data_IF_334633893195
#
_entry.id   IF_334633893195
#
_cell.length_a   1.000
_cell.length_b   1.000
_cell.length_c   1.000
_cell.angle_alpha   90.00
_cell.angle_beta   90.00
_cell.angle_gamma   90.00
#
_symmetry.space_group_name_H-M   'P 1'
#
loop_
_entity.id
_entity.type
_entity.pdbx_description
1 polymer ?
#
# COMPACT_ATOMS: atom_id res chain seq x y z
N UNK A 1 16.98 27.59 -16.98
CA UNK A 1 17.79 26.38 -17.23
C UNK A 1 17.97 25.54 -16.24
N UNK A 2 16.93 24.86 -15.34
CA UNK A 2 17.10 23.97 -13.92
C UNK A 2 17.25 23.01 -14.52
N UNK A 3 18.06 22.02 -13.35
CA UNK A 3 18.68 20.53 -13.49
C UNK A 3 17.58 19.94 -13.38
N UNK A 4 17.71 19.22 -14.29
CA UNK A 4 16.45 17.78 -14.42
C UNK A 4 17.26 16.70 -13.30
N UNK A 5 16.57 16.72 -11.79
CA UNK A 5 17.42 15.42 -10.99
C UNK A 5 17.47 14.40 -11.84
N UNK A 6 18.36 13.69 -11.63
CA UNK A 6 18.88 12.43 -11.87
C UNK A 6 18.02 11.41 -11.30
N UNK A 7 16.87 10.80 -12.35
CA UNK A 7 15.60 9.92 -11.89
C UNK A 7 16.77 7.87 -11.95
N UNK A 8 15.18 7.38 -11.84
CA UNK A 8 15.50 6.39 -11.18
C UNK A 8 15.52 5.22 -12.87
N UNK A 9 16.18 4.33 -12.74
CA UNK A 9 16.44 3.20 -13.15
C UNK A 9 16.04 1.99 -12.94
N UNK A 10 15.54 0.63 -13.37
CA UNK A 10 15.20 -0.28 -12.95
C UNK A 10 16.16 -1.03 -12.26
N UNK A 11 17.54 -0.75 -12.35
CA UNK A 11 18.73 -1.57 -11.63
C UNK A 11 19.06 -0.47 -10.21
N UNK A 12 17.91 0.54 -9.94
CA UNK A 12 17.99 1.30 -8.57
C UNK A 12 17.47 0.95 -7.52
N UNK A 13 16.85 -0.44 -7.25
CA UNK A 13 16.84 -0.78 -6.19
C UNK A 13 18.00 -1.30 -4.85
N UNK A 14 17.36 -0.64 -3.92
CA UNK A 14 18.64 -1.07 -3.16
C UNK A 14 18.63 -2.57 -2.79
N UNK A 15 20.21 -2.83 -2.27
CA UNK A 15 19.90 -4.50 -1.74
C UNK A 15 20.02 -4.36 -0.63
N UNK A 16 19.01 -5.04 0.28
CA UNK A 16 18.57 -4.75 1.44
C UNK A 16 19.03 -6.42 2.22
N UNK A 17 19.68 -6.21 3.73
CA UNK A 17 19.87 -7.35 4.22
C UNK A 17 18.92 -8.63 4.81
N UNK A 18 17.73 -8.60 4.48
CA UNK A 18 16.75 -9.65 4.36
C UNK A 18 16.58 -10.41 3.11
N UNK A 19 16.93 -9.85 1.96
CA UNK A 19 16.88 -9.80 0.77
C UNK A 19 17.73 -11.12 0.23
N UNK A 20 17.87 -12.32 0.21
CA UNK A 20 18.84 -12.57 -0.22
C UNK A 20 19.52 -12.67 -2.05
N UNK A 21 18.55 -12.49 -2.59
CA UNK A 21 18.54 -12.38 -4.08
C UNK A 21 19.02 -10.92 -4.78
N UNK A 22 19.62 -10.37 -5.49
CA UNK A 22 20.09 -9.25 -5.46
C UNK A 22 19.13 -8.51 -6.29
N UNK A 23 18.98 -6.83 -6.27
CA UNK A 23 17.72 -6.64 -6.96
C UNK A 23 17.48 -6.31 -7.80
N UNK A 24 18.65 -6.91 -8.98
CA UNK A 24 18.37 -6.87 -10.60
C UNK A 24 17.60 -8.07 -10.52
N UNK A 25 17.46 -9.52 -9.61
CA UNK A 25 17.11 -10.51 -9.79
C UNK A 25 15.82 -10.90 -9.29
N UNK A 26 15.90 -9.92 -8.32
CA UNK A 26 13.90 -9.85 -7.77
C UNK A 26 13.01 -8.56 -8.75
N UNK A 27 13.80 -7.57 -9.59
CA UNK A 27 12.63 -6.73 -10.18
C UNK A 27 12.39 -7.95 -11.53
N UNK A 28 13.94 -8.70 -11.67
CA UNK A 28 13.67 -9.44 -13.25
C UNK A 28 12.21 -10.77 -12.98
N UNK A 29 12.24 -11.08 -11.54
CA UNK A 29 11.43 -12.50 -11.42
C UNK A 29 10.17 -11.19 -10.88
N UNK A 30 9.98 -10.17 -10.48
CA UNK A 30 8.81 -9.63 -10.07
C UNK A 30 8.25 -9.67 -11.73
N UNK A 31 8.90 -8.97 -12.83
CA UNK A 31 8.28 -8.68 -13.49
C UNK A 31 7.78 -9.80 -15.13
N UNK A 32 8.53 -10.63 -14.48
CA UNK A 32 8.27 -12.17 -15.27
C UNK A 32 6.92 -12.64 -14.47
N UNK A 33 6.68 -12.39 -13.13
CA UNK A 33 5.48 -13.30 -12.56
C UNK A 33 3.97 -11.79 -13.08
N UNK A 34 4.25 -10.81 -12.85
CA UNK A 34 3.51 -9.60 -13.44
C UNK A 34 3.29 -9.54 -14.83
N UNK A 35 3.62 -10.27 -15.14
CA UNK A 35 3.43 -10.65 -17.03
C UNK A 35 2.28 -11.69 -17.24
N UNK A 36 3.05 -12.95 -16.20
CA UNK A 36 2.14 -13.88 -16.28
C UNK A 36 0.42 -13.58 -15.46
N UNK A 37 0.76 -13.36 -14.73
CA UNK A 37 -0.39 -12.38 -13.92
C UNK A 37 -1.60 -11.79 -14.96
N UNK A 38 -0.81 -11.17 -15.95
CA UNK A 38 -2.26 -10.24 -16.53
C UNK A 38 -2.09 -11.50 -17.98
N UNK A 39 -1.61 -12.37 -17.83
CA UNK A 39 -1.94 -12.98 -18.82
C UNK A 39 -3.03 -14.27 -18.91
N UNK A 40 -3.42 -14.19 -17.64
CA UNK A 40 -4.65 -14.87 -16.62
C UNK A 40 -6.09 -14.65 -17.55
N UNK A 41 -6.38 -15.69 -18.08
CA UNK A 41 -7.56 -15.66 -18.51
C UNK A 41 -9.27 -14.99 -18.11
N UNK A 42 -9.67 -13.94 -18.42
CA UNK A 42 -10.70 -13.99 -17.24
C UNK A 42 -11.61 -15.26 -16.84
N UNK A 43 -12.09 -15.12 -15.88
CA UNK A 43 -13.22 -15.58 -15.45
C UNK A 43 -12.73 -17.56 -15.22
N UNK A 44 -11.52 -17.57 -15.67
CA UNK A 44 -11.04 -18.82 -15.23
C UNK A 44 -10.89 -18.87 -13.83
N UNK A 45 -10.51 -20.80 -13.07
CA UNK A 45 -9.78 -20.72 -12.04
C UNK A 45 -8.67 -19.65 -11.13
N UNK A 46 -7.84 -20.06 -12.07
CA UNK A 46 -6.88 -19.00 -11.99
C UNK A 46 -7.06 -17.43 -11.76
N UNK A 47 -8.32 -17.04 -12.14
CA UNK A 47 -8.58 -15.43 -12.14
C UNK A 47 -9.44 -15.48 -10.82
N UNK A 48 -10.61 -16.51 -10.24
CA UNK A 48 -10.91 -16.66 -9.21
C UNK A 48 -9.87 -16.56 -7.95
N UNK A 49 -9.37 -17.50 -8.16
CA UNK A 49 -8.00 -17.78 -7.12
C UNK A 49 -6.83 -16.37 -6.74
N UNK A 50 -6.82 -15.89 -7.72
CA UNK A 50 -6.36 -14.10 -7.74
C UNK A 50 -6.99 -13.20 -7.14
N UNK A 51 -8.39 -13.09 -7.39
CA UNK A 51 -9.22 -12.41 -6.43
C UNK A 51 -9.43 -12.85 -5.00
N UNK A 52 -9.68 -14.03 -4.97
CA UNK A 52 -8.99 -14.18 -3.45
C UNK A 52 -7.63 -13.42 -2.98
N UNK A 53 -7.02 -14.07 -3.28
CA UNK A 53 -5.26 -13.56 -2.74
C UNK A 53 -5.22 -11.81 -2.94
N UNK A 54 -6.21 -11.46 -3.90
CA UNK A 54 -6.23 -10.14 -3.82
C UNK A 54 -6.60 -9.54 -2.88
N UNK A 55 -8.02 -9.98 -2.64
CA UNK A 55 -8.92 -9.59 -1.08
C UNK A 55 -7.94 -10.21 -0.15
N UNK A 56 -7.64 -10.96 -0.14
CA UNK A 56 -6.53 -11.45 1.34
C UNK A 56 -5.58 -10.42 1.10
N UNK A 57 -4.73 -9.95 0.20
CA UNK A 57 -3.47 -9.04 0.12
C UNK A 57 -4.31 -7.49 1.03
N UNK A 58 -5.18 -7.14 0.41
CA UNK A 58 -6.28 -5.89 0.55
C UNK A 58 -6.78 -6.23 2.25
N UNK A 59 -6.77 -6.52 2.74
CA UNK A 59 -6.98 -7.10 4.21
C UNK A 59 -6.16 -7.28 5.02
N UNK A 60 -5.14 -8.11 4.25
CA UNK A 60 -3.63 -7.85 4.98
C UNK A 60 -2.82 -6.23 5.17
N UNK A 61 -2.86 -5.64 4.28
CA UNK A 61 -3.07 -4.16 4.19
C UNK A 61 -3.43 -3.33 4.61
N UNK A 62 -4.76 -3.57 5.18
CA UNK A 62 -5.29 -2.70 6.56
C UNK A 62 -4.78 -3.04 8.00
N UNK A 63 -4.71 -4.15 7.61
CA UNK A 63 -4.66 -4.89 8.97
C UNK A 63 -3.17 -3.80 9.53
N UNK A 64 -2.42 -4.26 9.02
CA UNK A 64 -0.88 -3.90 9.14
C UNK A 64 -0.77 -2.32 9.26
N UNK A 65 -1.31 -1.90 8.01
CA UNK A 65 -1.55 -0.22 8.30
C UNK A 65 -2.08 0.18 9.90
N UNK A 66 -2.59 -0.16 9.80
CA UNK A 66 -3.34 0.37 11.80
C UNK A 66 -2.62 -0.62 12.82
N UNK A 67 -1.98 -1.58 12.76
CA UNK A 67 -1.06 -2.04 13.12
C UNK A 67 0.51 -1.26 13.66
N UNK A 68 0.83 -0.53 12.24
CA UNK A 68 1.87 0.19 12.50
C UNK A 68 1.78 1.43 13.08
N UNK A 69 0.85 2.39 13.30
CA UNK A 69 0.29 3.84 13.95
C UNK A 69 0.06 2.97 15.09
N UNK A 70 -0.86 1.92 15.63
CA UNK A 70 -1.19 2.02 16.62
C UNK A 70 -1.60 -0.11 16.80
N UNK A 71 -1.99 -0.12 18.46
CA UNK A 71 -2.41 -2.01 18.59
C UNK A 71 -3.94 -1.97 17.79
N UNK A 72 -4.51 -2.98 16.86
CA UNK A 72 -5.18 -3.10 16.17
C UNK A 72 -5.57 -4.67 16.81
N UNK A 73 -7.20 -5.07 16.37
CA UNK A 73 -7.39 -6.71 16.57
C UNK A 73 -6.99 -7.53 15.47
N UNK A 74 -6.84 -9.13 15.71
CA UNK A 74 -6.13 -9.56 15.31
C UNK A 74 -6.67 -9.82 13.42
N UNK A 75 -5.37 -10.31 12.94
CA UNK A 75 -6.12 -10.35 11.20
C UNK A 75 -7.21 -11.01 11.46
N UNK A 76 -7.42 -12.15 11.93
CA UNK A 76 -9.26 -12.77 11.48
C UNK A 76 -10.27 -11.83 12.02
N UNK A 77 -9.93 -11.34 13.15
CA UNK A 77 -11.23 -10.25 13.44
C UNK A 77 -11.11 -9.62 12.68
N UNK A 78 -10.31 -8.84 11.98
CA UNK A 78 -9.93 -7.61 11.08
C UNK A 78 -10.50 -8.06 9.62
N UNK A 79 -10.54 -9.24 9.77
CA UNK A 79 -11.13 -10.11 8.26
C UNK A 79 -12.41 -10.45 8.64
N UNK A 80 -13.19 -10.56 9.50
CA UNK A 80 -14.47 -10.58 9.64
C UNK A 80 -15.23 -9.20 10.42
N UNK A 81 -14.57 -8.31 10.40
CA UNK A 81 -15.36 -6.82 10.32
C UNK A 81 -15.62 -6.86 9.20
N UNK A 82 -14.25 -6.57 8.37
CA UNK A 82 -14.38 -6.04 7.19
C UNK A 82 -15.56 -7.29 5.91
N UNK A 83 -15.67 -8.41 5.95
CA UNK A 83 -16.34 -8.79 5.41
C UNK A 83 -18.15 -8.73 5.94
N UNK A 84 -18.26 -8.58 7.14
CA UNK A 84 -19.50 -8.70 7.72
C UNK A 84 -20.14 -7.32 7.37
N UNK A 85 -19.64 -6.13 7.30
CA UNK A 85 -19.71 -4.98 6.68
C UNK A 85 -20.28 -4.71 5.04
N UNK A 86 -19.50 -5.55 4.45
CA UNK A 86 -19.54 -5.80 3.01
C UNK A 86 -18.69 -4.62 2.88
N UNK A 87 -17.71 -4.15 2.97
CA UNK A 87 -16.36 -3.03 2.52
C UNK A 87 -16.02 -3.53 1.72
N UNK A 88 -15.43 -4.56 0.96
CA UNK A 88 -14.80 -4.82 -0.06
C UNK A 88 -15.81 -5.98 -0.69
N UNK A 89 -15.28 -6.03 -1.84
CA UNK A 89 -15.74 -7.22 -3.09
C UNK A 89 -15.33 -8.47 -2.53
N UNK A 90 -16.46 -9.50 -1.89
CA UNK A 90 -15.99 -10.88 -1.15
C UNK A 90 -15.94 -11.76 -2.56
N UNK A 91 -14.85 -13.05 -2.36
CA UNK A 91 -14.49 -13.82 -3.85
C UNK A 91 -16.29 -13.91 -4.32
N UNK A 92 -16.36 -13.91 -5.54
CA UNK A 92 -17.34 -14.71 -6.52
C UNK A 92 -17.35 -15.79 -6.25
N UNK A 93 -18.81 -16.84 -6.13
CA UNK A 93 -18.68 -18.10 -5.99
C UNK A 93 -17.44 -18.61 -7.19
N UNK A 94 -16.65 -20.05 -6.98
CA UNK A 94 -15.82 -20.36 -7.80
C UNK A 94 -16.80 -20.75 -9.29
N UNK A 95 -16.51 -20.90 -10.45
CA UNK A 95 -16.61 -21.20 -11.59
C UNK A 95 -17.29 -22.99 -10.73
N UNK A 96 -18.19 -23.41 -11.69
CA UNK A 96 -18.79 -24.45 -10.87
C UNK A 96 -17.93 -26.01 -11.05
N UNK A 97 -17.20 -26.15 -10.23
CA UNK A 97 -16.15 -28.00 -10.27
C UNK A 97 -17.06 -28.68 -9.44
N UNK A 98 -17.01 -30.00 -10.26
CA UNK A 98 -17.24 -31.09 -9.64
C UNK A 98 -15.93 -31.99 -8.77
N UNK A 99 -16.70 -31.87 -7.34
CA UNK A 99 -16.27 -32.41 -6.80
C UNK A 99 -14.56 -31.81 -5.84
N UNK A 100 -15.14 -32.09 -4.45
CA UNK A 100 -14.45 -32.22 -2.76
C UNK A 100 -13.30 -31.16 -2.67
N UNK A 101 -13.06 -30.63 -1.27
CA UNK A 101 -13.25 -31.26 -0.09
C UNK A 101 -12.95 -30.19 1.11
N UNK A 102 -14.02 -30.79 2.37
CA UNK A 102 -13.55 -30.00 3.47
C UNK A 102 -12.27 -30.06 4.43
N UNK A 103 -11.70 -29.34 4.71
CA UNK A 103 -11.39 -29.47 6.32
C UNK A 103 -11.24 -28.20 6.89
N UNK A 104 -11.31 -28.51 8.49
CA UNK A 104 -11.69 -27.87 9.87
C UNK A 104 -11.69 -27.38 10.61
N UNK A 105 -12.38 -26.22 11.06
CA UNK A 105 -12.16 -24.81 11.64
C UNK A 105 -12.17 -25.76 13.30
N UNK A 106 -10.95 -25.71 14.02
CA UNK A 106 -11.05 -25.64 15.57
C UNK A 106 -11.64 -24.72 16.64
N UNK A 107 -12.16 -24.96 17.24
CA UNK A 107 -12.75 -23.93 18.40
C UNK A 107 -12.07 -23.76 19.71
N UNK A 108 -12.09 -22.85 20.36
CA UNK A 108 -11.49 -22.99 21.58
C UNK A 108 -11.35 -21.30 22.20
N UNK A 109 -11.37 -21.10 23.46
CA UNK A 109 -12.56 -20.51 23.92
C UNK A 109 -12.40 -19.19 24.71
N UNK A 110 -13.42 -18.28 24.84
CA UNK A 110 -13.06 -16.59 25.97
C UNK A 110 -13.33 -16.74 27.48
N UNK A 111 -12.73 -15.88 27.77
CA UNK A 111 -12.35 -15.73 29.12
C UNK A 111 -12.90 -14.09 29.39
N UNK A 112 -13.89 -13.55 29.38
CA UNK A 112 -13.72 -12.33 30.29
C UNK A 112 -13.53 -11.65 31.59
N UNK A 113 -13.13 -10.62 31.51
CA UNK A 113 -13.78 -9.46 32.38
C UNK A 113 -12.24 -8.33 32.46
N UNK A 114 -12.76 -6.82 31.86
CA UNK A 114 -12.37 -5.95 32.43
C UNK A 114 -13.40 -4.94 31.57
N UNK A 115 -14.49 -4.35 32.33
CA UNK A 115 -16.09 -4.43 31.22
C UNK A 115 -16.36 -3.07 30.79
N UNK A 116 -15.51 -1.65 31.14
CA UNK A 116 -15.93 -0.34 30.35
C UNK A 116 -15.46 0.29 29.64
N UNK A 117 -14.13 0.85 30.38
CA UNK A 117 -13.03 1.29 29.29
C UNK A 117 -12.24 0.43 28.19
N UNK A 118 -12.33 -0.99 28.44
CA UNK A 118 -11.80 -1.74 27.85
C UNK A 118 -12.97 -2.03 26.49
N UNK A 119 -13.85 -1.94 26.75
CA UNK A 119 -15.02 -1.80 25.58
C UNK A 119 -14.69 -0.63 24.97
N UNK A 120 -15.04 0.45 25.01
CA UNK A 120 -15.02 1.77 24.54
C UNK A 120 -13.28 2.10 23.83
N UNK A 121 -12.38 1.62 24.05
CA UNK A 121 -11.07 1.14 23.65
C UNK A 121 -11.23 -0.10 22.50
N UNK A 122 -11.38 -0.90 22.57
CA UNK A 122 -11.92 -2.09 21.59
C UNK A 122 -13.09 -1.30 20.46
N UNK A 123 -14.12 -0.37 20.83
CA UNK A 123 -14.87 -0.03 19.93
C UNK A 123 -14.55 0.86 18.97
N UNK A 124 -13.31 1.84 19.72
CA UNK A 124 -12.01 2.61 18.57
C UNK A 124 -11.50 1.75 17.75
N UNK A 125 -11.07 1.26 17.83
CA UNK A 125 -9.73 -0.14 17.25
C UNK A 125 -10.75 -0.82 16.66
N UNK A 126 -12.20 -1.45 16.71
CA UNK A 126 -13.01 -1.80 16.03
C UNK A 126 -13.40 -0.72 14.62
N UNK A 127 -13.63 0.50 15.08
CA UNK A 127 -14.02 1.57 14.17
C UNK A 127 -12.70 2.00 13.24
N UNK A 128 -11.25 2.30 13.64
CA UNK A 128 -10.37 2.69 13.20
C UNK A 128 -9.93 1.33 11.25
N UNK A 129 -10.70 0.11 11.89
CA UNK A 129 -10.36 -0.70 11.02
C UNK A 129 -11.48 -0.49 9.71
N UNK A 130 -12.88 -0.52 10.18
CA UNK A 130 -13.98 -0.22 9.30
C UNK A 130 -13.34 1.03 8.64
N UNK A 131 -13.65 2.38 9.10
CA UNK A 131 -13.04 3.54 8.61
C UNK A 131 -11.92 3.19 7.48
N UNK A 132 -10.59 2.78 7.73
CA UNK A 132 -9.62 2.10 6.63
C UNK A 132 -10.03 1.62 5.79
N UNK A 133 -10.80 0.72 5.92
CA UNK A 133 -11.88 -0.31 5.01
C UNK A 133 -12.54 0.57 4.00
N UNK A 134 -13.28 1.67 4.72
CA UNK A 134 -14.43 2.49 4.48
C UNK A 134 -13.52 3.34 3.28
N UNK A 135 -12.66 3.95 3.47
CA UNK A 135 -11.51 4.97 2.87
C UNK A 135 -10.62 4.45 1.87
N UNK A 136 -10.79 3.24 1.80
CA UNK A 136 -10.19 2.22 0.92
C UNK A 136 -11.05 2.02 -0.15
N UNK A 137 -12.30 1.86 0.39
CA UNK A 137 -13.46 1.72 -1.12
C UNK A 137 -13.36 3.10 -2.10
N UNK A 138 -13.73 3.93 -1.06
CA UNK A 138 -13.86 5.60 -1.93
C UNK A 138 -12.51 6.03 -2.45
N UNK A 139 -11.67 5.39 -2.67
CA UNK A 139 -10.15 5.59 -3.24
C UNK A 139 -9.89 4.66 -3.79
N UNK A 140 -10.17 3.99 -3.93
CA UNK A 140 -10.07 2.24 -5.06
C UNK A 140 -11.32 2.27 -5.98
N UNK A 141 -12.44 3.34 -5.68
CA UNK A 141 -13.51 3.29 -6.79
C UNK A 141 -12.80 4.45 -7.51
N UNK A 142 -12.55 5.94 -7.29
CA UNK A 142 -12.21 6.65 -7.94
C UNK A 142 -10.67 6.46 -8.61
N UNK A 143 -9.55 5.70 -8.13
CA UNK A 143 -8.19 5.65 -8.74
C UNK A 143 -8.25 4.49 -9.53
N UNK A 144 -8.89 3.27 -9.29
CA UNK A 144 -9.18 2.00 -9.26
C UNK A 144 -9.72 1.36 -10.79
N UNK A 145 -10.97 1.99 -9.95
CA UNK A 145 -12.64 0.91 -10.91
C UNK A 145 -12.43 2.53 -11.89
N UNK A 146 -13.17 3.77 -11.30
CA UNK A 146 -13.10 4.34 -12.68
C UNK A 146 -11.59 5.34 -13.16
N UNK A 147 -10.81 4.80 -12.84
CA UNK A 147 -9.48 5.57 -13.31
C UNK A 147 -9.64 6.99 -13.47
N UNK A 148 -9.94 7.61 -12.62
CA UNK A 148 -9.73 9.32 -12.35
C UNK A 148 -8.44 9.60 -11.33
N UNK A 149 -7.75 10.49 -11.92
CA UNK A 149 -6.75 11.56 -11.37
C UNK A 149 -7.48 11.77 -10.33
N UNK A 150 -6.01 11.65 -9.30
CA UNK A 150 -5.72 11.87 -8.09
C UNK A 150 -6.05 13.31 -8.14
N UNK A 151 -6.60 13.87 -6.47
CA UNK A 151 -7.27 15.34 -6.91
C UNK A 151 -6.89 15.70 -5.38
N UNK A 152 -6.99 17.11 -4.77
CA UNK A 152 -7.05 17.08 -3.67
C UNK A 152 -8.81 16.98 -2.89
N UNK A 153 -9.61 17.12 -3.92
CA UNK A 153 -10.94 16.80 -3.19
C UNK A 153 -10.50 15.09 -3.08
N UNK A 154 -10.48 14.30 -3.47
CA UNK A 154 -10.39 12.86 -3.33
C UNK A 154 -9.49 12.48 -1.90
N UNK A 155 -8.45 12.90 -1.98
CA UNK A 155 -7.60 13.16 -1.16
C UNK A 155 -8.28 13.46 0.54
N UNK A 156 -8.68 14.53 0.36
CA UNK A 156 -9.60 15.07 1.80
C UNK A 156 -10.51 14.44 1.84
N UNK A 157 -11.25 13.94 0.68
CA UNK A 157 -12.50 13.23 1.58
C UNK A 157 -12.00 11.68 2.28
N UNK A 158 -10.96 11.00 1.43
CA UNK A 158 -10.30 10.11 1.92
C UNK A 158 -10.25 9.68 3.19
N UNK A 159 -9.51 11.32 3.85
CA UNK A 159 -9.35 11.19 4.87
C UNK A 159 -9.92 11.08 5.64
N UNK A 160 -11.19 12.58 5.09
CA UNK A 160 -12.33 12.69 6.27
C UNK A 160 -12.92 11.41 6.67
N UNK A 161 -13.33 10.39 5.60
CA UNK A 161 -13.62 8.93 6.14
C UNK A 161 -13.05 8.06 6.59
N UNK A 162 -11.78 8.02 7.03
CA UNK A 162 -10.72 7.44 7.72
C UNK A 162 -10.40 7.70 8.96
N UNK A 163 -10.92 9.00 9.25
CA UNK A 163 -10.62 9.68 10.90
C UNK A 163 -12.05 9.44 11.20
N UNK A 164 -13.44 9.47 10.52
CA UNK A 164 -14.48 10.00 11.06
C UNK A 164 -15.03 9.05 12.13
N UNK A 165 -15.67 9.35 13.00
CA UNK A 165 -16.33 8.98 14.07
C UNK A 165 -14.89 8.09 15.19
N UNK A 166 -13.44 8.70 14.85
CA UNK A 166 -12.16 8.61 15.80
C UNK A 166 -12.47 9.16 16.75
N UNK A 167 -11.37 9.04 18.09
CA UNK A 167 -11.50 10.29 18.76
C UNK A 167 -10.34 11.16 18.12
N UNK A 168 -10.97 12.79 17.97
CA UNK A 168 -9.97 13.32 17.50
C UNK A 168 -8.69 13.73 17.72
N UNK A 169 -7.96 13.99 17.23
CA UNK A 169 -6.43 14.61 17.87
C UNK A 169 -6.85 15.82 18.39
N UNK A 170 -6.47 16.30 19.74
CA UNK A 170 -6.57 18.08 19.95
C UNK A 170 -5.34 18.63 19.73
N UNK A 171 -5.53 19.60 18.91
CA UNK A 171 -4.16 20.70 18.26
C UNK A 171 -4.11 21.69 19.55
N UNK A 172 -3.40 22.15 19.16
CA UNK A 172 -2.08 22.82 20.40
C UNK A 172 -3.07 24.19 20.97
N UNK A 173 -4.49 24.28 20.42
CA UNK A 173 -4.97 25.47 20.17
C UNK A 173 -6.48 25.12 21.45
N UNK A 174 -6.45 23.77 21.32
CA UNK A 174 -7.50 23.10 21.89
C UNK A 174 -8.48 22.44 21.55
N UNK A 175 -8.55 22.78 20.21
CA UNK A 175 -9.72 22.42 19.17
C UNK A 175 -9.25 20.91 18.21
N UNK A 176 -10.48 20.28 18.47
CA UNK A 176 -10.36 19.06 17.64
C UNK A 176 -9.84 19.16 15.90
N UNK A 177 -8.70 17.84 15.60
CA UNK A 177 -8.30 18.32 14.35
C UNK A 177 -9.46 17.80 13.66
N UNK A 178 -9.66 18.88 12.48
CA UNK A 178 -10.73 18.51 11.58
C UNK A 178 -10.84 17.68 10.18
N UNK A 179 -11.39 16.87 10.29
CA UNK A 179 -11.47 15.32 9.58
C UNK A 179 -11.69 16.56 8.08
N UNK A 180 -10.73 15.64 7.00
CA UNK A 180 -10.84 15.90 5.57
C UNK A 180 -10.53 17.09 5.67
N UNK A 181 -9.58 18.10 6.19
CA UNK A 181 -8.69 19.37 6.57
C UNK A 181 -7.48 19.40 6.70
N UNK A 182 -6.55 20.11 5.97
CA UNK A 182 -5.51 20.33 6.12
C UNK A 182 -5.03 20.83 7.62
N UNK A 183 -4.05 20.92 7.95
CA UNK A 183 -3.39 21.10 9.71
C UNK A 183 -3.22 22.89 9.52
N UNK A 184 -3.60 23.48 10.24
CA UNK A 184 -3.42 25.11 10.62
C UNK A 184 -2.03 25.34 11.32
N UNK A 185 -1.53 24.14 12.03
CA UNK A 185 -0.28 23.93 13.44
C UNK A 185 0.93 23.81 12.27
N UNK A 186 2.06 23.36 12.81
CA UNK A 186 2.95 22.76 12.77
C UNK A 186 2.83 21.44 13.59
N UNK A 187 3.70 20.72 12.95
CA UNK A 187 3.63 19.22 13.17
C UNK A 187 4.76 18.49 13.66
N UNK A 188 4.88 17.53 14.17
CA UNK A 188 6.35 16.91 14.46
C UNK A 188 6.65 15.27 14.16
N UNK A 189 7.45 15.02 14.22
CA UNK A 189 7.62 13.32 13.89
C UNK A 189 8.78 13.11 15.22
N UNK A 190 9.23 12.97 16.37
CA UNK A 190 9.88 13.20 17.34
C UNK A 190 10.54 14.47 17.17
N UNK A 191 12.06 14.74 16.95
CA UNK A 191 12.68 15.78 16.48
C UNK A 191 12.61 16.41 15.16
N UNK A 192 12.04 15.88 14.26
CA UNK A 192 11.62 15.96 12.93
C UNK A 192 10.39 16.91 12.81
N UNK A 193 11.30 18.35 11.37
CA UNK A 193 9.70 19.35 11.86
C UNK A 193 9.57 19.36 10.79
N UNK A 194 7.83 18.83 10.01
CA UNK A 194 7.66 19.02 9.21
C UNK A 194 6.72 20.10 8.19
N UNK A 195 6.90 20.92 6.75
CA UNK A 195 6.70 21.62 5.93
C UNK A 195 6.02 22.74 6.56
N UNK A 196 6.09 24.30 6.71
CA UNK A 196 5.17 24.74 7.47
C UNK A 196 3.41 24.67 6.92
N UNK A 197 2.43 25.04 7.46
CA UNK A 197 1.21 24.82 7.60
C UNK A 197 1.10 25.47 6.22
N UNK A 198 1.20 26.36 6.15
CA UNK A 198 1.24 27.58 5.06
C UNK A 198 1.72 26.79 3.35
N UNK A 199 2.63 25.70 3.80
CA UNK A 199 3.09 25.36 2.21
C UNK A 199 2.03 23.87 1.90
N UNK A 200 1.76 23.71 2.74
CA UNK A 200 0.74 22.41 2.73
C UNK A 200 -0.11 21.98 1.36
N UNK A 201 -0.80 22.34 1.58
CA UNK A 201 -1.84 23.04 0.32
C UNK A 201 -1.24 23.10 -1.30
N UNK A 202 -0.26 23.93 -1.40
CA UNK A 202 0.89 24.08 -2.92
C UNK A 202 0.96 22.77 -3.39
N UNK A 203 1.86 22.08 -1.96
CA UNK A 203 2.92 21.05 -1.93
C UNK A 203 2.12 19.95 -2.08
N UNK A 204 0.79 19.54 -1.52
CA UNK A 204 -0.14 18.61 -1.85
C UNK A 204 -0.59 18.45 -3.35
N UNK A 205 -0.87 19.58 -3.82
CA UNK A 205 -1.62 19.99 -5.30
C UNK A 205 0.20 19.66 -6.21
N UNK A 206 1.03 20.10 -5.78
CA UNK A 206 2.13 19.65 -6.90
C UNK A 206 2.34 18.00 -7.24
N UNK A 207 2.33 17.43 -5.47
CA UNK A 207 2.19 16.38 -5.35
C UNK A 207 1.32 15.21 -5.93
N UNK A 208 0.51 15.16 -6.49
CA UNK A 208 -0.66 14.89 -6.94
C UNK A 208 -0.78 15.32 -8.45
N UNK A 209 -0.25 16.27 -9.00
CA UNK A 209 0.19 16.87 -10.67
C UNK A 209 1.06 15.86 -11.15
N UNK A 210 2.01 16.08 -10.48
CA UNK A 210 3.30 15.44 -10.75
C UNK A 210 3.27 13.62 -10.76
N UNK A 211 2.22 13.42 -9.67
CA UNK A 211 1.76 11.82 -9.90
C UNK A 211 1.16 11.68 -11.17
N UNK A 212 0.28 12.18 -11.65
CA UNK A 212 -0.89 12.25 -12.52
C UNK A 212 -0.47 12.18 -13.86
N UNK A 213 0.69 12.93 -13.88
CA UNK A 213 1.70 13.36 -14.50
C UNK A 213 2.39 12.09 -15.27
N UNK A 214 3.31 11.64 -14.44
CA UNK A 214 4.03 10.49 -14.59
C UNK A 214 3.10 8.92 -14.91
N UNK A 215 2.21 8.73 -13.94
CA UNK A 215 0.75 8.10 -14.68
C UNK A 215 0.41 7.40 -15.49
N UNK A 216 -0.05 9.19 -16.05
CA UNK A 216 -1.04 9.08 -17.60
C UNK A 216 0.56 8.84 -18.86
N UNK A 217 1.43 9.31 -18.57
CA UNK A 217 3.07 9.19 -19.34
C UNK A 217 3.35 7.42 -19.61
N UNK A 218 3.05 6.87 -18.22
CA UNK A 218 3.31 5.49 -17.71
C UNK A 218 2.41 4.37 -18.54
N UNK A 219 0.75 5.01 -18.59
CA UNK A 219 -0.08 4.03 -19.21
C UNK A 219 0.04 4.83 -20.83
N UNK A 220 0.34 5.59 -21.48
CA UNK A 220 0.29 5.81 -22.69
C UNK A 220 1.10 4.68 -23.60
N UNK A 221 2.77 4.61 -22.56
CA UNK A 221 3.42 3.71 -23.14
C UNK A 221 3.24 2.25 -23.17
N UNK A 222 2.52 1.73 -22.07
CA UNK A 222 1.77 0.59 -22.09
C UNK A 222 1.35 0.57 -22.96
N UNK A 223 0.27 1.29 -23.39
CA UNK A 223 -0.44 0.84 -24.91
C UNK A 223 0.17 0.90 -26.33
N UNK A 224 0.94 2.08 -26.43
CA UNK A 224 1.93 1.87 -27.61
C UNK A 224 3.31 0.87 -27.67
N UNK A 225 3.04 -0.07 -26.75
CA UNK A 225 4.56 -0.52 -26.33
C UNK A 225 5.84 0.28 -26.57
N UNK A 226 5.78 0.87 -26.32
CA UNK A 226 7.43 2.03 -26.31
C UNK A 226 7.38 1.72 -24.84
N UNK A 227 9.09 1.70 -24.67
CA UNK A 227 9.34 1.65 -23.82
C UNK A 227 9.86 2.84 -23.04
N UNK A 228 9.35 2.93 -21.69
CA UNK A 228 9.38 4.06 -20.88
C UNK A 228 10.62 3.52 -20.27
N UNK A 229 11.54 4.49 -19.97
CA UNK A 229 12.26 4.17 -19.19
C UNK A 229 11.52 3.99 -17.24
N UNK A 230 13.01 3.39 -16.85
CA UNK A 230 12.12 3.66 -15.03
C UNK A 230 11.52 4.53 -14.60
N UNK A 231 12.32 5.58 -15.59
CA UNK A 231 12.85 6.96 -14.51
C UNK A 231 11.63 7.98 -14.74
N UNK A 232 10.79 7.69 -15.61
CA UNK A 232 9.27 8.79 -15.85
C UNK A 232 8.08 7.97 -16.11
N UNK A 233 7.97 6.53 -15.10
CA UNK A 233 6.73 6.10 -14.82
C UNK A 233 6.68 4.94 -15.04
N UNK A 234 7.13 4.31 -16.07
CA UNK A 234 7.79 2.69 -16.32
C UNK A 234 7.37 1.54 -15.23
N UNK A 235 8.37 1.96 -13.82
CA UNK A 235 7.96 1.30 -12.63
C UNK A 235 7.12 1.29 -11.66
N UNK A 236 5.56 0.52 -11.69
CA UNK A 236 4.84 0.91 -11.13
C UNK A 236 5.23 1.09 -9.21
N UNK A 237 6.41 0.31 -8.70
CA UNK A 237 6.17 -0.19 -7.62
C UNK A 237 7.25 1.10 -7.04
N UNK A 238 8.00 1.78 -8.15
CA UNK A 238 9.10 2.80 -7.33
C UNK A 238 8.07 4.09 -7.37
N UNK A 239 6.83 4.38 -8.37
CA UNK A 239 6.34 5.02 -9.01
C UNK A 239 5.25 5.32 -7.50
N UNK A 240 4.55 4.20 -7.00
CA UNK A 240 3.83 4.05 -5.97
C UNK A 240 4.60 4.43 -4.45
N UNK A 241 5.87 4.00 -4.47
CA UNK A 241 6.69 4.57 -3.19
C UNK A 241 7.00 5.91 -3.46
N UNK A 242 7.07 6.36 -3.87
CA UNK A 242 7.55 7.46 -4.15
C UNK A 242 6.15 8.83 -3.96
N UNK A 243 4.97 8.32 -4.14
CA UNK A 243 3.76 8.73 -4.25
C UNK A 243 3.76 8.70 -2.32
N UNK A 244 3.42 7.78 -1.89
CA UNK A 244 3.61 7.45 -0.87
C UNK A 244 4.15 8.21 0.46
N UNK A 245 5.98 8.08 0.08
CA UNK A 245 6.98 9.01 0.62
C UNK A 245 6.82 10.61 0.58
N UNK A 246 6.53 10.81 -0.40
CA UNK A 246 6.32 12.61 -0.73
C UNK A 246 4.99 13.23 0.31
N UNK A 247 3.92 11.89 0.12
CA UNK A 247 2.69 12.50 1.17
C UNK A 247 2.92 12.91 2.19
N UNK A 248 3.81 11.52 3.22
CA UNK A 248 4.18 11.81 4.42
C UNK A 248 5.08 12.61 4.35
N UNK A 249 5.72 13.00 3.98
CA UNK A 249 6.89 14.10 3.68
C UNK A 249 6.09 15.31 4.18
N UNK A 250 5.14 15.63 3.37
CA UNK A 250 3.82 16.96 2.76
C UNK A 250 3.27 16.98 4.63
N UNK A 251 3.45 15.88 4.85
CA UNK A 251 2.50 15.51 6.10
C UNK A 251 1.21 16.32 6.55
N UNK A 252 -0.08 16.02 5.52
CA UNK A 252 -1.04 17.31 5.30
C UNK A 252 -2.06 17.28 6.66
N UNK A 253 -2.34 16.71 7.01
CA UNK A 253 -3.02 16.33 8.00
C UNK A 253 -2.65 16.59 9.56
N UNK A 254 -3.46 16.88 10.41
CA UNK A 254 -2.61 16.43 12.38
C UNK A 254 -2.67 14.96 12.72
N UNK A 255 -3.49 14.09 12.36
CA UNK A 255 -3.08 12.88 11.92
C UNK A 255 -3.70 11.71 10.98
N UNK A 256 -3.38 10.60 10.94
CA UNK A 256 -3.76 9.63 9.96
C UNK A 256 -3.10 9.67 8.61
N UNK A 257 -1.87 10.57 8.68
CA UNK A 257 -1.06 10.35 7.36
C UNK A 257 -0.02 9.44 6.80
N UNK A 258 0.13 8.39 8.09
CA UNK A 258 0.99 7.28 7.59
C UNK A 258 -0.19 6.26 7.05
N UNK A 259 -1.33 6.44 7.64
CA UNK A 259 -2.95 5.26 7.17
C UNK A 259 -2.99 5.95 5.38
N UNK A 260 -2.82 7.38 5.23
CA UNK A 260 -3.62 8.17 4.00
C UNK A 260 -2.19 7.76 3.07
N UNK A 261 -0.80 7.94 3.20
CA UNK A 261 0.28 7.40 2.54
C UNK A 261 0.13 6.16 2.05
N UNK A 262 -0.04 5.24 2.80
CA UNK A 262 -0.54 3.63 2.50
C UNK A 262 -1.74 3.09 1.85
N UNK A 263 -2.46 3.85 1.72
CA UNK A 263 -3.72 3.88 1.02
C UNK A 263 -3.47 4.52 -0.76
N UNK A 264 -2.56 5.48 -0.56
CA UNK A 264 -2.50 6.18 -1.61
C UNK A 264 -1.30 5.17 -2.67
N UNK A 265 -0.37 4.43 -1.87
CA UNK A 265 0.81 3.50 -1.96
C UNK A 265 -0.13 2.68 -3.36
N UNK A 266 -1.13 1.63 -2.21
CA UNK A 266 -1.75 0.70 -2.92
C UNK A 266 -2.57 0.88 -3.83
N UNK A 267 -3.52 2.32 -3.67
CA UNK A 267 -3.99 3.18 -5.25
C UNK A 267 -2.90 2.85 -6.54
N UNK A 268 -1.94 3.58 -6.24
CA UNK A 268 -1.03 3.80 -7.35
C UNK A 268 -0.57 2.32 -7.74
N UNK A 269 -0.42 1.21 -6.94
CA UNK A 269 -0.02 -0.09 -7.31
C UNK A 269 -1.48 -0.47 -8.68
N UNK A 270 -2.49 -0.61 -7.93
CA UNK A 270 -3.42 -1.09 -8.64
C UNK A 270 -3.83 -0.65 -10.01
N UNK A 271 -3.82 1.00 -10.07
CA UNK A 271 -4.12 2.02 -11.04
C UNK A 271 -3.24 1.59 -12.03
N UNK A 272 -1.40 1.00 -11.51
CA UNK A 272 -0.65 0.91 -12.74
C UNK A 272 -0.84 -0.69 -13.04
N UNK A 273 -1.84 -1.52 -12.73
CA UNK A 273 -1.73 -3.32 -13.20
C UNK A 273 -1.15 -4.11 -12.38
N UNK A 274 -0.79 -3.56 -11.47
CA UNK A 274 -0.07 -4.94 -10.26
C UNK A 274 -1.32 -5.67 -9.35
N UNK A 275 -1.97 -6.33 -9.52
CA UNK A 275 -2.98 -7.29 -8.63
C UNK A 275 -2.95 -7.52 -7.34
N UNK A 276 -1.83 -6.98 -6.61
CA UNK A 276 -2.02 -6.96 -4.91
C UNK A 276 -1.31 -5.43 -4.19
N UNK A 277 -2.37 -4.88 -3.32
CA UNK A 277 -2.11 -4.31 -2.54
C UNK A 277 -0.50 -4.81 -1.64
N UNK A 278 0.30 -4.01 -1.29
CA UNK A 278 0.88 -4.12 -0.21
C UNK A 278 1.20 -3.75 0.80
N UNK A 279 1.26 -4.88 1.70
CA UNK A 279 1.18 -5.34 3.29
C UNK A 279 2.56 -4.66 3.48
N UNK A 280 3.48 -4.37 2.61
CA UNK A 280 4.78 -3.34 3.17
C UNK A 280 5.62 -4.86 3.81
N UNK A 281 5.53 -5.85 3.33
CA UNK A 281 6.42 -7.32 3.93
C UNK A 281 6.15 -7.55 4.95
N UNK A 282 4.65 -7.35 5.82
CA UNK A 282 4.17 -7.63 6.84
C UNK A 282 3.83 -9.57 6.80
N UNK A 283 3.81 -10.20 5.43
CA UNK A 283 2.70 -11.09 5.02
C UNK A 283 3.85 -12.11 5.71
N UNK A 284 5.16 -12.07 5.72
CA UNK A 284 5.94 -12.60 6.15
C UNK A 284 6.76 -12.99 7.31
N UNK A 285 6.60 -11.55 8.37
CA UNK A 285 7.27 -11.65 9.74
C UNK A 285 7.09 -10.38 10.27
N UNK A 286 6.01 -10.37 11.06
CA UNK A 286 5.28 -9.00 11.84
C UNK A 286 5.87 -7.95 12.39
N UNK A 287 7.25 -8.62 13.06
CA UNK A 287 7.83 -7.30 13.85
C UNK A 287 8.86 -6.65 12.79
N UNK A 288 9.74 -7.82 11.98
CA UNK A 288 10.47 -7.42 11.08
C UNK A 288 10.22 -6.57 9.89
N UNK A 289 8.95 -5.97 9.29
CA UNK A 289 8.64 -5.98 8.49
C UNK A 289 8.30 -4.44 8.94
N UNK A 290 7.84 -4.21 10.20
CA UNK A 290 7.48 -2.71 10.36
C UNK A 290 8.92 -1.97 11.11
N UNK A 291 9.37 -2.86 11.11
CA UNK A 291 11.26 -2.00 11.69
C UNK A 291 11.49 -2.06 10.33
N UNK A 292 11.73 -2.22 9.09
CA UNK A 292 11.85 -2.33 7.81
C UNK A 292 11.30 -0.88 7.30
N UNK A 293 9.83 -0.70 7.34
CA UNK A 293 9.17 0.06 6.92
C UNK A 293 9.52 1.55 7.59
N UNK A 294 9.30 1.59 9.40
CA UNK A 294 9.76 2.31 9.84
C UNK A 294 11.54 3.01 9.98
N UNK A 295 12.36 1.97 9.35
CA UNK A 295 13.71 2.56 8.86
C UNK A 295 13.75 3.16 7.89
N UNK A 296 12.68 2.56 6.96
CA UNK A 296 12.41 3.31 5.48
C UNK A 296 11.90 4.70 5.67
N UNK A 297 10.63 5.39 6.94
CA UNK A 297 10.72 6.67 7.61
C UNK A 297 11.69 7.47 8.42
N UNK A 298 12.45 6.91 9.38
CA UNK A 298 13.70 6.99 9.88
C UNK A 298 14.60 7.98 8.68
N UNK A 299 15.32 6.72 7.79
CA UNK A 299 16.43 7.22 6.88
C UNK A 299 15.97 8.16 6.28
N UNK A 300 15.07 9.03 6.31
CA UNK A 300 14.28 10.29 5.63
C UNK A 300 14.63 11.35 6.61
N UNK A 301 14.71 11.53 7.71
CA UNK A 301 14.32 12.08 9.20
C UNK A 301 16.19 12.56 9.15
N UNK A 302 16.65 11.38 9.52
CA UNK A 302 18.03 11.54 9.80
C UNK A 302 19.16 12.16 8.51
N UNK A 303 18.22 12.39 7.76
CA UNK A 303 19.56 13.66 6.67
C UNK A 303 18.98 14.38 6.05
N UNK A 304 17.85 14.80 6.55
CA UNK A 304 17.01 16.51 6.62
C UNK A 304 17.54 17.17 7.56
N UNK A 305 18.34 16.53 8.82
CA UNK A 305 18.94 17.55 9.73
C UNK A 305 20.31 17.91 9.35
N UNK A 306 20.67 18.64 8.35
CA UNK A 306 21.75 19.25 8.41
C UNK A 306 21.83 20.72 7.23
N UNK A 307 21.96 21.42 7.36
CA UNK A 307 21.97 22.91 5.86
C UNK A 307 22.81 22.80 4.98
N UNK A 308 22.22 23.03 3.99
CA UNK A 308 23.50 23.56 2.70
C UNK A 308 24.34 22.92 2.21
N UNK A 309 24.01 21.63 1.28
CA UNK A 309 25.09 21.01 0.83
C UNK A 309 24.33 20.66 -0.62
N UNK A 310 25.00 21.36 -1.69
CA UNK A 310 24.56 21.00 -3.40
C UNK A 310 25.08 19.49 -3.75
N UNK A 311 24.34 18.80 -4.16
CA UNK A 311 24.60 17.10 -4.40
C UNK A 311 24.14 15.96 -4.32
N UNK A 312 23.15 15.47 -4.89
CA UNK A 312 22.77 14.10 -4.83
C UNK A 312 22.37 12.88 -3.97
N UNK A 313 21.40 13.46 -3.06
CA UNK A 313 21.37 12.81 -1.44
C UNK A 313 20.31 12.63 -1.33
N UNK A 314 18.76 13.09 -2.55
CA UNK A 314 17.35 13.20 -2.06
C UNK A 314 16.66 11.92 -2.19
N UNK A 315 17.73 10.68 -2.92
CA UNK A 315 17.05 9.37 -3.66
C UNK A 315 16.85 8.38 -2.93
N UNK A 316 17.62 8.31 -1.72
CA UNK A 316 17.84 6.53 -1.26
C UNK A 316 16.50 5.91 -0.27
N UNK A 317 15.65 7.18 0.51
CA UNK A 317 15.13 6.29 1.35
C UNK A 317 13.09 6.13 0.46
N UNK A 318 12.83 7.13 -0.61
CA UNK A 318 11.75 6.39 -1.54
C UNK A 318 12.47 5.33 -2.36
N UNK A 319 13.64 4.81 -2.76
CA UNK A 319 14.18 3.65 -3.25
C UNK A 319 14.18 2.23 -2.13
N UNK A 320 14.41 2.91 -1.20
CA UNK A 320 14.10 1.48 0.09
C UNK A 320 13.12 1.49 0.59
N UNK A 321 11.70 2.32 0.11
CA UNK A 321 10.33 1.66 0.09
C UNK A 321 9.79 1.16 -1.36
N UNK A 322 10.44 1.54 -2.22
CA UNK A 322 10.42 0.33 -3.43
C UNK A 322 10.52 -0.49 -3.32
N UNK A 323 11.37 -1.30 -2.89
CA UNK A 323 12.76 -2.58 -2.47
C UNK A 323 11.85 -3.42 -1.95
N UNK A 324 11.03 -2.38 -0.80
CA UNK A 324 10.05 -3.29 0.25
C UNK A 324 8.98 -3.89 -0.59
N UNK A 325 8.41 -3.00 -1.16
CA UNK A 325 7.26 -3.13 -2.12
C UNK A 325 7.43 -4.30 -2.91
N UNK A 326 8.53 -3.84 -3.52
CA UNK A 326 8.60 -4.91 -5.03
C UNK A 326 9.00 -6.46 -4.43
N UNK A 327 9.79 -6.71 -3.25
CA UNK A 327 10.16 -7.79 -2.68
C UNK A 327 8.16 -8.42 -1.93
N UNK A 328 7.56 -7.56 -1.86
CA UNK A 328 6.77 -7.64 -0.93
C UNK A 328 5.63 -8.22 -2.12
N UNK A 329 5.65 -7.89 -3.41
CA UNK A 329 5.10 -8.45 -4.61
C UNK A 329 5.29 -9.46 -5.04
N UNK A 330 6.82 -10.05 -5.61
CA UNK A 330 7.32 -10.84 -5.45
C UNK A 330 6.65 -11.93 -4.77
N UNK A 331 6.99 -11.87 -3.65
CA UNK A 331 6.09 -13.21 -2.39
C UNK A 331 4.83 -12.97 -2.54
N UNK A 332 3.98 -12.10 -2.74
CA UNK A 332 2.65 -12.51 -2.99
C UNK A 332 2.10 -12.97 -3.99
N UNK A 333 2.90 -12.85 -5.06
CA UNK A 333 2.67 -13.56 -6.86
C UNK A 333 3.30 -14.79 -6.58
N UNK A 334 4.68 -15.07 -5.95
CA UNK A 334 4.72 -16.60 -5.88
C UNK A 334 3.73 -17.40 -5.17
N UNK A 335 3.75 -17.10 -4.11
CA UNK A 335 2.53 -16.99 -3.19
C UNK A 335 1.05 -17.88 -3.73
N UNK A 336 0.99 -17.28 -4.80
CA UNK A 336 -0.13 -17.42 -5.83
C UNK A 336 -0.09 -18.38 -7.05
N UNK A 337 1.39 -18.26 -7.38
CA UNK A 337 1.65 -19.43 -8.10
C UNK A 337 2.11 -20.48 -7.62
N UNK A 338 2.09 -20.60 -6.36
CA UNK A 338 1.77 -21.85 -6.15
C UNK A 338 1.13 -22.28 -5.76
N UNK A 339 -0.17 -21.48 -5.58
CA UNK A 339 -1.25 -22.02 -4.77
C UNK A 339 -2.06 -22.63 -5.81
N UNK A 340 -1.91 -21.32 -7.16
CA UNK A 340 -2.31 -22.59 -8.43
C UNK A 340 -1.69 -23.50 -8.82
N UNK A 341 -0.82 -24.02 -9.00
CA UNK A 341 -0.06 -25.16 -9.03
C UNK A 341 -0.43 -26.45 -8.34
N UNK A 342 -1.10 -25.81 -6.93
CA UNK A 342 -1.54 -27.37 -6.16
C UNK A 342 -3.02 -27.33 -6.45
N UNK A 343 -3.57 -25.99 -6.84
CA UNK A 343 -5.28 -26.67 -7.17
C UNK A 343 -5.74 -26.51 -8.49
N UNK A 344 -5.07 -25.93 -9.15
CA UNK A 344 -5.40 -25.93 -10.55
C UNK A 344 -4.56 -26.10 -11.56
N UNK A 345 -3.53 -27.44 -11.59
CA UNK A 345 -2.35 -27.56 -12.39
C UNK A 345 -2.09 -27.37 -14.02
N UNK A 346 -3.68 -27.24 -14.02
CA UNK A 346 -3.79 -27.25 -15.63
C UNK A 346 -4.21 -25.90 -16.16
N UNK A 347 -3.86 -24.56 -15.26
CA UNK A 347 -3.89 -23.46 -15.50
C UNK A 347 -2.61 -22.89 -15.32
N UNK A 348 -1.80 -23.75 -14.38
CA UNK A 348 -0.80 -23.07 -13.98
C UNK A 348 0.46 -22.83 -15.38
N UNK A 349 0.77 -21.85 -15.54
CA UNK A 349 1.71 -21.12 -17.04
C UNK A 349 2.95 -22.20 -17.32
N UNK A 350 3.44 -22.66 -18.18
CA UNK A 350 4.14 -23.15 -19.28
C UNK A 350 5.58 -22.57 -18.39
N UNK A 351 5.60 -21.17 -19.00
CA UNK A 351 6.90 -20.22 -18.47
C UNK A 351 7.32 -20.89 -17.30
N UNK A 352 6.56 -20.54 -16.23
CA UNK A 352 6.99 -21.19 -14.90
C UNK A 352 7.34 -22.60 -14.52
N UNK A 353 6.93 -23.30 -15.59
CA UNK A 353 6.70 -25.09 -15.38
C UNK A 353 8.21 -24.99 -15.83
N UNK A 354 8.40 -24.61 -16.46
CA UNK A 354 10.47 -24.52 -17.46
C UNK A 354 10.81 -23.74 -16.54
N UNK A 355 10.77 -22.63 -15.45
CA UNK A 355 11.84 -22.47 -14.41
C UNK A 355 11.54 -23.08 -13.29
N UNK A 356 10.36 -23.41 -12.73
CA UNK A 356 10.64 -23.63 -11.10
C UNK A 356 10.10 -25.14 -11.29
N UNK A 357 9.74 -26.12 -12.52
CA UNK A 357 9.25 -27.12 -12.59
C UNK A 357 10.34 -28.51 -12.65
#
# INVERSE_FOLDING_TARGET
>A
MGSAGTGFCASDYLSVPWEPDPPELVWTQAQLLLRELRRIPPASRAAHLLAQHAARATIASIYFSNHIDDKGPSLAESEKLIREEQLLPGPEAPPPDGAAADAPVADAPAAATQHADASAAAAVVRREVLQHAAAWRHLHRHAVTDRRPLTEAVVLETHRILVSGLPPTIEDDGQPAAAGAYRRGAVYAGYHRFPPATVVQSAVRDLLHEYNTRAAAAAAAASTGAIVDAEHGGDPFALAAWLSYNFDAVHPFVDGNGRMSRLLLNAALLAAGVPFCSALGFASGHRQAKKQYLQCVRHADERGGGGGGSGDDGGGAPRLLATVVLCGFRDAAASYFEALRMSYPGEYPETLKRLYG
#
